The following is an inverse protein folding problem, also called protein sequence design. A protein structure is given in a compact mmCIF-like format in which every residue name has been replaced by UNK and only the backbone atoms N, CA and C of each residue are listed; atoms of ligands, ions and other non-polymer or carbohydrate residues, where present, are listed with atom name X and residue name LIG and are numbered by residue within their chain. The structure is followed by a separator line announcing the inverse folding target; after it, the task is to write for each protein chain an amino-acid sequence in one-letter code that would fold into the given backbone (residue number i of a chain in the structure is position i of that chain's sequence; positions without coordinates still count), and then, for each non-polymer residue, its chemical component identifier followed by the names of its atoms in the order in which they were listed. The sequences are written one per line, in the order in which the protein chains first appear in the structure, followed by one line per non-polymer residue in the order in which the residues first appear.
data_IF_009522078072
#
_entry.id   IF_009522078072
#
_cell.length_a   1.000
_cell.length_b   1.000
_cell.length_c   1.000
_cell.angle_alpha   90.00
_cell.angle_beta   90.00
_cell.angle_gamma   90.00
#
_symmetry.space_group_name_H-M   'P 1'
#
loop_
_entity.id
_entity.type
_entity.pdbx_description
1 polymer ?
#
# COMPACT_ATOMS: atom_id res chain seq x y z
N UNK A 1 8.07 17.80 4.87
CA UNK A 1 9.07 16.75 3.63
C UNK A 1 9.89 18.49 3.29
N UNK A 2 11.21 18.23 2.69
CA UNK A 2 11.86 19.25 2.01
C UNK A 2 11.80 19.19 0.75
N UNK A 3 11.55 19.56 -0.27
CA UNK A 3 11.35 19.76 -1.88
C UNK A 3 12.54 18.87 -2.48
N UNK A 4 12.94 17.94 -3.04
CA UNK A 4 13.80 18.07 -4.21
C UNK A 4 13.84 18.27 -5.48
N UNK A 5 14.26 18.41 -6.32
CA UNK A 5 14.67 18.16 -7.43
C UNK A 5 14.56 16.86 -8.37
N UNK A 6 13.34 16.43 -8.63
CA UNK A 6 12.81 15.05 -9.39
C UNK A 6 14.63 14.83 -10.73
N UNK A 7 15.05 13.56 -10.07
CA UNK A 7 15.48 13.22 -11.56
C UNK A 7 15.07 12.89 -12.67
N UNK A 8 15.67 13.72 -13.96
CA UNK A 8 15.38 13.67 -15.40
C UNK A 8 14.03 12.39 -15.71
N UNK A 9 14.80 11.45 -15.57
CA UNK A 9 14.22 10.19 -15.89
C UNK A 9 12.57 10.09 -15.23
N UNK A 10 12.43 10.43 -14.11
CA UNK A 10 11.32 10.77 -13.62
C UNK A 10 10.42 11.34 -13.49
N UNK A 11 10.97 12.65 -14.18
CA UNK A 11 10.33 13.76 -14.11
C UNK A 11 9.23 13.33 -15.47
N UNK A 12 9.69 12.78 -16.03
CA UNK A 12 9.34 11.83 -17.54
C UNK A 12 8.05 11.12 -17.39
N UNK A 13 7.95 10.45 -16.31
CA UNK A 13 6.40 9.56 -15.88
C UNK A 13 5.96 10.83 -14.82
N UNK A 14 5.87 11.25 -14.32
CA UNK A 14 5.53 12.28 -13.37
C UNK A 14 4.17 13.15 -14.51
N UNK A 15 5.35 13.64 -15.31
CA UNK A 15 4.24 14.63 -16.30
C UNK A 15 3.53 13.83 -16.97
N UNK A 16 3.67 12.69 -17.37
CA UNK A 16 3.17 11.84 -18.27
C UNK A 16 1.50 11.58 -17.49
N UNK A 17 2.16 10.95 -16.36
CA UNK A 17 0.90 10.97 -14.90
C UNK A 17 -0.25 12.07 -14.76
N UNK A 18 0.71 13.75 -14.96
CA UNK A 18 0.25 14.91 -14.39
C UNK A 18 -0.90 15.31 -15.72
N UNK A 19 0.01 15.15 -17.02
CA UNK A 19 -1.26 14.87 -17.95
C UNK A 19 -2.94 14.06 -17.97
N UNK A 20 -2.42 12.93 -17.39
CA UNK A 20 -4.33 12.70 -17.06
C UNK A 20 -5.05 13.13 -16.11
N UNK A 21 -4.54 13.89 -15.78
CA UNK A 21 -5.47 15.42 -15.12
C UNK A 21 -6.16 14.71 -13.70
N UNK A 22 -5.86 13.71 -13.41
CA UNK A 22 -6.31 12.86 -11.96
C UNK A 22 -5.68 13.31 -11.15
N UNK A 23 -6.01 14.32 -10.79
CA UNK A 23 -5.39 15.50 -9.30
C UNK A 23 -5.75 16.78 -9.51
N UNK A 24 -7.33 16.82 -10.32
CA UNK A 24 -8.04 18.01 -10.13
C UNK A 24 -7.68 18.59 -10.62
N UNK A 25 -6.83 19.14 -11.99
CA UNK A 25 -6.48 19.94 -12.86
C UNK A 25 -4.85 20.51 -12.40
N UNK A 26 -3.91 20.20 -11.40
CA UNK A 26 -2.74 19.76 -10.70
C UNK A 26 -1.65 19.27 -10.84
N UNK A 27 -0.16 19.26 -10.96
CA UNK A 27 1.08 18.18 -11.46
C UNK A 27 0.63 17.67 -10.04
N UNK A 28 1.60 16.09 -10.22
CA UNK A 28 2.06 15.41 -9.37
C UNK A 28 3.41 15.79 -9.31
N UNK A 29 3.84 15.97 -7.22
CA UNK A 29 5.24 16.42 -7.33
C UNK A 29 5.33 15.90 -6.23
N UNK A 30 5.14 14.66 -5.72
CA UNK A 30 5.79 13.10 -4.78
C UNK A 30 6.25 12.02 -5.46
N UNK A 31 7.24 11.67 -5.25
CA UNK A 31 7.57 10.16 -6.00
C UNK A 31 7.88 9.41 -4.46
N UNK A 32 7.09 8.52 -4.47
CA UNK A 32 7.91 7.39 -3.38
C UNK A 32 8.17 6.06 -4.59
N UNK A 33 9.75 5.65 -4.28
CA UNK A 33 10.33 4.33 -5.10
C UNK A 33 10.43 3.31 -3.65
N UNK A 34 9.50 2.60 -4.12
CA UNK A 34 9.91 1.30 -2.79
C UNK A 34 10.70 -0.25 -3.99
N UNK A 35 11.38 -0.78 -3.39
CA UNK A 35 11.74 -2.30 -3.81
C UNK A 35 11.28 -2.98 -2.73
N UNK A 36 11.36 -4.33 -3.54
CA UNK A 36 10.01 -5.66 -3.14
C UNK A 36 10.93 -6.76 -3.80
N UNK A 37 11.48 -7.24 -2.74
CA UNK A 37 11.89 -8.89 -2.64
C UNK A 37 11.09 -9.66 -2.66
N UNK A 38 11.07 -11.06 -2.89
CA UNK A 38 10.28 -12.07 -2.47
C UNK A 38 10.26 -12.08 -0.89
N UNK A 39 8.95 -12.77 -0.62
CA UNK A 39 8.72 -12.48 0.61
C UNK A 39 8.64 -11.37 1.01
N UNK A 40 8.89 -9.94 0.64
CA UNK A 40 8.59 -8.66 1.25
C UNK A 40 7.15 -8.41 1.07
N UNK A 41 6.56 -7.06 1.70
CA UNK A 41 5.11 -6.69 1.88
C UNK A 41 5.36 -5.20 2.54
N UNK A 42 4.23 -4.76 2.52
CA UNK A 42 3.32 -3.35 3.19
C UNK A 42 2.74 -3.74 4.16
N UNK A 43 2.49 -4.79 5.11
CA UNK A 43 1.44 -4.94 5.94
C UNK A 43 2.45 -4.39 7.10
N UNK A 44 1.43 -3.58 7.81
CA UNK A 44 1.94 -2.84 9.39
C UNK A 44 1.65 -3.71 9.77
N UNK A 45 3.02 -3.98 10.91
CA UNK A 45 3.52 -4.62 11.99
C UNK A 45 3.05 -3.95 12.75
N UNK A 46 1.62 -4.66 13.44
CA UNK A 46 1.63 -4.12 15.24
C UNK A 46 1.87 -4.90 16.17
N UNK A 47 2.93 -4.56 17.23
CA UNK A 47 3.29 -5.32 17.85
C UNK A 47 2.09 -5.95 18.90
N UNK A 48 1.81 -7.06 19.13
CA UNK A 48 1.22 -7.06 20.21
C UNK A 48 1.65 -8.09 21.28
N UNK A 49 2.22 -7.83 22.62
CA UNK A 49 2.66 -8.60 23.95
C UNK A 49 1.43 -9.15 24.29
N UNK A 50 1.30 -10.41 24.04
CA UNK A 50 0.52 -11.76 25.13
C UNK A 50 1.07 -11.67 26.10
N UNK A 51 0.79 -11.56 27.50
CA UNK A 51 1.12 -11.63 28.79
C UNK A 51 0.63 -13.37 29.03
N UNK A 52 1.33 -13.99 29.04
CA UNK A 52 0.72 -15.19 29.58
C UNK A 52 1.29 -15.39 30.90
N UNK A 53 0.70 -14.96 32.11
CA UNK A 53 0.69 -15.14 33.52
C UNK A 53 0.66 -17.03 33.82
N UNK A 54 1.92 -17.48 34.44
CA UNK A 54 1.69 -18.81 34.78
C UNK A 54 2.66 -19.03 35.77
N UNK A 55 2.10 -18.84 36.99
CA UNK A 55 2.30 -19.45 38.16
C UNK A 55 2.31 -20.95 37.72
N UNK A 56 3.68 -21.46 37.70
CA UNK A 56 3.87 -22.21 38.48
C UNK A 56 5.32 -22.71 37.36
N UNK A 57 6.39 -22.29 37.00
CA UNK A 57 7.68 -22.16 37.14
C UNK A 57 8.65 -22.95 35.49
N UNK A 58 7.62 -22.97 34.52
CA UNK A 58 8.16 -23.02 33.13
C UNK A 58 9.00 -22.13 32.20
N UNK A 59 9.74 -22.34 31.21
CA UNK A 59 10.21 -21.17 30.50
C UNK A 59 9.33 -20.23 29.58
N UNK A 60 9.53 -19.22 29.49
CA UNK A 60 8.44 -18.06 29.18
C UNK A 60 8.98 -18.01 27.63
N UNK A 61 8.73 -18.59 26.54
CA UNK A 61 8.74 -18.42 25.45
C UNK A 61 8.69 -16.33 24.54
N UNK A 62 9.58 -15.97 24.43
CA UNK A 62 8.77 -14.46 23.94
C UNK A 62 8.90 -14.45 22.80
N UNK A 63 7.24 -14.72 22.16
CA UNK A 63 6.98 -14.72 20.69
C UNK A 63 5.89 -13.55 20.57
N UNK A 64 6.70 -12.67 19.95
CA UNK A 64 6.27 -11.29 19.20
C UNK A 64 5.76 -11.42 18.03
N UNK A 65 4.47 -11.97 18.59
CA UNK A 65 3.59 -12.12 17.45
C UNK A 65 3.04 -10.65 16.78
N UNK A 66 4.09 -10.77 15.30
CA UNK A 66 3.65 -9.79 14.49
C UNK A 66 2.28 -9.87 13.91
N UNK A 67 1.14 -9.11 14.07
CA UNK A 67 -0.19 -8.73 13.50
C UNK A 67 0.72 -7.95 12.34
N UNK A 68 0.08 -8.80 11.00
CA UNK A 68 0.53 -7.64 9.98
C UNK A 68 -0.45 -6.97 9.50
N UNK A 69 -0.61 -5.70 9.22
CA UNK A 69 -2.51 -4.85 9.17
C UNK A 69 -2.37 -4.31 7.78
N UNK A 70 -3.07 -4.54 7.15
CA UNK A 70 -3.43 -3.12 6.10
C UNK A 70 -3.23 -1.61 6.39
N UNK A 71 -2.87 -0.96 5.77
CA UNK A 71 -2.93 0.48 6.04
C UNK A 71 -3.39 1.39 5.02
N UNK A 72 -3.45 2.89 5.69
CA UNK A 72 -3.94 3.79 4.60
C UNK A 72 -3.05 4.69 4.36
N UNK A 73 -2.56 5.33 2.87
CA UNK A 73 -2.25 6.60 2.76
C UNK A 73 -1.74 7.60 3.87
N UNK A 74 -2.52 8.09 4.26
CA UNK A 74 -2.76 8.88 4.84
C UNK A 74 -3.77 10.39 4.60
N UNK A 75 -3.90 11.63 5.78
CA UNK A 75 -4.27 12.71 5.33
C UNK A 75 -3.73 13.58 4.48
N UNK A 76 -2.44 13.15 4.03
CA UNK A 76 -1.58 14.48 3.87
C UNK A 76 -1.68 14.54 1.79
N UNK A 77 -2.42 13.87 1.40
CA UNK A 77 -1.66 13.83 0.38
C UNK A 77 -3.70 13.72 -0.26
N UNK A 78 -3.26 14.66 -2.12
CA UNK A 78 -4.60 14.33 -2.48
C UNK A 78 -5.13 12.65 -2.66
N UNK A 79 -6.64 12.93 -2.29
CA UNK A 79 -7.15 11.22 -2.23
C UNK A 79 -7.09 10.86 -4.32
N UNK A 80 -6.11 10.45 -4.21
CA UNK A 80 -5.80 9.88 -5.71
C UNK A 80 -4.79 9.67 -5.82
N UNK A 81 -4.13 8.12 -5.90
CA UNK A 81 -2.57 7.29 -5.47
C UNK A 81 -2.70 6.78 -7.62
N UNK A 82 -1.23 7.30 -7.53
CA UNK A 82 -1.14 6.20 -8.66
C UNK A 82 0.01 5.72 -8.43
N UNK A 83 0.57 4.26 -8.96
CA UNK A 83 1.39 3.66 -9.06
C UNK A 83 1.73 2.88 -10.16
N UNK A 84 3.11 2.90 -10.60
CA UNK A 84 3.36 2.02 -11.85
C UNK A 84 4.34 0.86 -11.47
N UNK A 85 4.29 -0.56 -11.57
CA UNK A 85 4.75 -1.31 -10.85
C UNK A 85 5.65 -2.04 -12.40
N UNK A 86 7.16 -2.24 -11.99
CA UNK A 86 8.05 -2.72 -12.44
C UNK A 86 8.97 -4.03 -12.23
N UNK A 87 9.42 -4.46 -12.96
CA UNK A 87 10.33 -6.10 -12.57
C UNK A 87 9.33 -7.41 -12.66
N UNK A 88 8.81 -7.39 -11.66
CA UNK A 88 7.59 -8.16 -11.21
C UNK A 88 6.10 -7.69 -10.81
N UNK A 89 5.46 -8.95 -10.58
CA UNK A 89 3.97 -8.65 -10.09
C UNK A 89 3.90 -8.67 -8.79
N UNK A 90 2.58 -8.43 -7.99
CA UNK A 90 2.34 -8.50 -6.92
C UNK A 90 0.79 -8.51 -6.59
N UNK A 91 0.29 -9.34 -5.49
CA UNK A 91 -1.33 -9.04 -5.08
C UNK A 91 -1.69 -7.40 -4.32
N UNK A 92 -1.98 -6.88 -5.09
CA UNK A 92 -2.38 -5.83 -3.72
C UNK A 92 -4.10 -6.12 -3.13
N UNK A 93 -3.89 -6.10 -1.88
CA UNK A 93 -5.09 -6.65 -1.32
C UNK A 93 -6.36 -5.16 -0.42
N UNK A 94 -7.09 -5.27 -0.42
CA UNK A 94 -8.19 -4.51 0.25
C UNK A 94 -8.98 -5.10 0.97
N UNK A 95 -8.98 -4.08 1.99
CA UNK A 95 -9.47 -4.69 3.62
C UNK A 95 -10.76 -3.30 4.41
N UNK A 96 -11.65 -4.08 4.58
CA UNK A 96 -12.77 -3.05 5.20
C UNK A 96 -11.81 -2.52 6.89
N UNK A 97 -11.57 -1.69 7.24
CA UNK A 97 -11.02 -1.24 8.68
C UNK A 97 -12.18 -1.70 9.91
N UNK A 98 -11.48 -1.96 10.72
CA UNK A 98 -12.08 -2.61 12.34
C UNK A 98 -12.79 -1.94 12.62
N UNK A 99 -13.02 -0.36 12.50
CA UNK A 99 -14.16 0.44 13.20
C UNK A 99 -15.69 0.46 12.16
N UNK A 100 -15.40 -0.54 10.79
CA UNK A 100 -16.33 0.38 10.05
C UNK A 100 -17.77 -0.57 10.45
N UNK A 101 -18.70 -0.55 11.05
CA UNK A 101 -19.97 -1.01 11.81
C UNK A 101 -20.22 -1.12 9.68
N UNK A 102 -20.90 -2.59 9.50
CA UNK A 102 -21.30 -3.36 8.40
C UNK A 102 -23.01 -3.13 8.43
N UNK A 103 -23.50 -2.84 9.57
CA UNK A 103 -24.77 -2.88 10.20
C UNK A 103 -25.28 -2.84 11.42
N UNK A 104 -26.57 -2.17 11.80
CA UNK A 104 -27.00 -2.14 13.42
C UNK A 104 -27.33 -3.41 14.17
N UNK A 105 -26.73 -4.29 13.34
CA UNK A 105 -26.84 -5.65 13.82
C UNK A 105 -25.20 -6.12 15.07
N UNK A 106 -25.30 -5.94 15.96
CA UNK A 106 -24.44 -5.86 16.86
C UNK A 106 -23.30 -6.49 17.22
N UNK A 107 -23.54 -7.53 16.21
CA UNK A 107 -22.90 -9.73 16.56
C UNK A 107 -22.22 -10.01 15.72
N UNK A 108 -22.12 -9.37 14.46
CA UNK A 108 -20.72 -9.62 13.61
C UNK A 108 -19.60 -8.64 13.20
N UNK A 109 -19.08 -7.61 14.33
CA UNK A 109 -17.89 -6.64 13.50
C UNK A 109 -17.04 -7.91 12.99
N UNK A 110 -16.22 -7.50 11.94
CA UNK A 110 -14.96 -8.59 11.44
C UNK A 110 -13.95 -8.30 12.67
N UNK A 111 -13.58 -9.61 12.71
CA UNK A 111 -12.42 -9.59 13.86
C UNK A 111 -11.23 -10.13 13.16
N UNK A 112 -11.09 -10.66 12.31
CA UNK A 112 -10.26 -10.87 11.39
C UNK A 112 -9.47 -10.68 10.41
N UNK A 113 -8.70 -10.43 9.90
CA UNK A 113 -7.77 -10.19 8.47
C UNK A 113 -8.80 -10.79 7.14
N UNK A 114 -8.79 -12.35 7.29
CA UNK A 114 -9.76 -12.40 6.04
C UNK A 114 -11.02 -12.36 6.40
N UNK A 115 -11.59 -12.05 7.14
CA UNK A 115 -13.09 -12.13 7.55
C UNK A 115 -13.54 -9.84 7.00
N UNK A 116 -12.44 -9.52 7.27
CA UNK A 116 -11.96 -7.89 6.58
C UNK A 116 -11.64 -7.80 4.72
N UNK A 117 -10.69 -9.11 4.64
CA UNK A 117 -10.30 -9.16 2.73
C UNK A 117 -11.78 -9.01 1.99
N UNK A 118 -11.19 -7.66 1.02
CA UNK A 118 -12.80 -7.55 0.34
C UNK A 118 -12.12 -8.14 -0.84
N UNK A 119 -11.13 -7.45 -1.40
CA UNK A 119 -10.70 -8.19 -2.87
C UNK A 119 -9.04 -8.33 -2.65
N UNK A 120 -8.96 -8.71 -4.15
CA UNK A 120 -7.32 -8.52 -4.55
C UNK A 120 -7.28 -7.90 -6.36
N UNK A 121 -6.03 -6.97 -5.76
CA UNK A 121 -6.12 -6.45 -7.47
C UNK A 121 -4.49 -7.42 -7.90
N UNK A 122 -4.72 -8.23 -9.05
CA UNK A 122 -2.85 -8.40 -9.78
C UNK A 122 -2.58 -7.41 -10.40
N UNK A 123 -1.69 -6.83 -9.53
CA UNK A 123 -0.71 -5.91 -10.47
C UNK A 123 0.63 -6.25 -11.45
N UNK A 124 0.60 -6.36 -12.69
CA UNK A 124 1.33 -6.78 -13.33
C UNK A 124 2.78 -6.40 -13.84
N UNK A 125 4.18 -6.66 -14.16
CA UNK A 125 4.92 -5.39 -14.21
C UNK A 125 4.58 -4.65 -15.82
N UNK A 126 5.01 -3.11 -15.72
CA UNK A 126 4.29 -2.50 -16.96
C UNK A 126 3.31 -1.90 -16.61
N UNK A 127 2.12 -2.44 -15.55
CA UNK A 127 0.72 -2.03 -15.10
C UNK A 127 1.00 -0.39 -14.67
N UNK A 128 -0.43 0.39 -14.98
CA UNK A 128 -0.65 1.65 -14.01
C UNK A 128 -1.58 1.11 -13.02
N UNK A 129 -1.95 1.27 -12.06
CA UNK A 129 -2.87 1.27 -10.76
C UNK A 129 -3.00 2.56 -10.78
N UNK A 130 -4.65 3.07 -10.73
CA UNK A 130 -4.50 4.59 -9.85
C UNK A 130 -5.67 3.90 -8.87
N UNK A 131 -5.79 4.40 -7.85
CA UNK A 131 -6.50 4.14 -6.43
C UNK A 131 -7.44 5.57 -6.30
N UNK A 132 -8.64 5.46 -6.18
CA UNK A 132 -9.12 6.85 -5.91
C UNK A 132 -10.65 6.87 -5.38
N UNK A 133 -11.22 7.90 -4.74
CA UNK A 133 -12.46 7.91 -4.57
C UNK A 133 -12.45 7.07 -3.47
N UNK A 134 -13.68 6.21 -3.24
CA UNK A 134 -14.04 5.52 -2.15
C UNK A 134 -13.30 4.06 -1.49
N UNK A 135 -12.36 3.87 -2.57
CA UNK A 135 -11.23 2.71 -2.26
C UNK A 135 -9.98 3.18 -1.33
N UNK A 136 -9.84 4.81 -1.63
CA UNK A 136 -8.75 5.40 -1.17
C UNK A 136 -9.02 5.79 0.20
N UNK A 137 -10.49 6.41 0.60
CA UNK A 137 -11.03 6.94 1.78
C UNK A 137 -11.17 5.99 2.75
N UNK A 138 -11.97 4.49 2.45
CA UNK A 138 -12.59 3.81 3.58
C UNK A 138 -12.01 2.69 3.19
N UNK A 139 -11.05 1.84 2.40
CA UNK A 139 -10.48 1.09 2.47
C UNK A 139 -8.91 0.54 3.01
N UNK A 140 -8.59 -0.31 3.69
CA UNK A 140 -7.34 -0.27 3.92
C UNK A 140 -6.58 -1.33 2.69
N UNK A 141 -5.53 -0.93 2.51
CA UNK A 141 -4.66 -1.63 1.74
C UNK A 141 -3.28 -2.25 1.94
N UNK A 142 -2.69 -3.07 1.49
CA UNK A 142 -1.48 -3.97 1.72
C UNK A 142 -1.11 -4.95 0.76
N UNK A 143 0.25 -5.21 0.67
CA UNK A 143 0.94 -6.49 0.51
C UNK A 143 1.40 -7.45 1.11
N UNK A 144 0.72 -8.50 1.19
CA UNK A 144 1.25 -9.50 1.84
C UNK A 144 2.79 -10.00 1.48
N UNK A 145 3.61 -10.38 2.95
CA UNK A 145 4.88 -10.82 2.35
C UNK A 145 5.18 -12.60 1.76
N UNK A 146 4.70 -12.40 0.94
CA UNK A 146 5.00 -14.11 0.08
C UNK A 146 5.94 -14.00 -0.74
N UNK A 147 6.64 -15.32 -1.50
CA UNK A 147 7.08 -15.52 -2.56
C UNK A 147 6.45 -15.67 -3.57
N UNK A 148 5.11 -16.17 -3.45
CA UNK A 148 4.98 -16.41 -4.79
C UNK A 148 3.30 -16.04 -4.61
N UNK A 149 2.36 -16.32 -5.13
CA UNK A 149 1.26 -15.53 -5.31
C UNK A 149 -0.12 -17.01 -5.72
N UNK A 150 -0.57 -17.43 -5.38
CA UNK A 150 -2.51 -18.41 -5.94
C UNK A 150 -2.66 -17.37 -6.58
N UNK A 151 -3.59 -17.20 -7.63
CA UNK A 151 -4.67 -17.01 -8.15
C UNK A 151 -5.56 -17.32 -7.95
N UNK A 152 -6.86 -16.55 -7.11
CA UNK A 152 -8.34 -17.27 -6.64
C UNK A 152 -9.23 -16.13 -7.47
N UNK A 153 -10.48 -16.47 -7.39
CA UNK A 153 -11.66 -16.04 -8.04
C UNK A 153 -11.82 -14.49 -7.04
N UNK A 154 -11.21 -14.35 -6.05
CA UNK A 154 -10.97 -13.13 -5.51
C UNK A 154 -10.18 -11.90 -5.78
N UNK A 155 -9.35 -12.15 -6.78
CA UNK A 155 -8.41 -11.20 -7.59
C UNK A 155 -9.30 -10.70 -9.08
N UNK A 156 -9.74 -9.87 -8.52
CA UNK A 156 -10.72 -8.91 -8.97
C UNK A 156 -10.69 -8.73 -10.74
N UNK A 157 -9.28 -8.35 -11.25
CA UNK A 157 -8.84 -7.77 -12.10
C UNK A 157 -8.21 -9.19 -12.71
N UNK A 158 -8.76 -9.96 -13.19
CA UNK A 158 -7.90 -11.31 -13.76
C UNK A 158 -8.36 -11.17 -14.85
N UNK A 159 -9.88 -10.84 -15.10
CA UNK A 159 -10.44 -11.10 -17.03
C UNK A 159 -9.01 -10.10 -17.61
N UNK A 160 -8.90 -9.04 -17.05
CA UNK A 160 -8.03 -8.38 -17.98
C UNK A 160 -6.07 -8.28 -17.81
N UNK A 161 -6.00 -9.21 -16.79
CA UNK A 161 -4.57 -9.67 -16.95
C UNK A 161 -4.37 -10.69 -17.97
N UNK A 162 -2.51 -10.64 -17.64
CA UNK A 162 -1.76 -12.11 -18.46
C UNK A 162 -2.48 -13.45 -17.86
N UNK A 163 -2.41 -13.39 -16.35
CA UNK A 163 -2.18 -14.82 -15.81
C UNK A 163 -4.15 -14.91 -15.61
N UNK A 164 -4.07 -16.47 -15.21
CA UNK A 164 -5.58 -17.25 -14.81
C UNK A 164 -5.61 -17.23 -13.46
N UNK A 165 -6.66 -17.36 -13.12
CA UNK A 165 -7.34 -18.75 -11.96
C UNK A 165 -6.84 -19.27 -11.92
N UNK A 166 -6.02 -20.15 -10.31
CA UNK A 166 -5.61 -21.22 -10.24
C UNK A 166 -4.12 -21.21 -10.81
N UNK A 167 -3.39 -20.38 -11.62
CA UNK A 167 -1.82 -20.06 -11.55
C UNK A 167 -1.02 -19.85 -10.24
N UNK A 168 0.35 -20.32 -10.21
CA UNK A 168 0.95 -19.74 -9.20
C UNK A 168 1.66 -19.09 -9.61
N UNK A 169 1.71 -18.17 -9.23
CA UNK A 169 2.95 -17.20 -10.12
C UNK A 169 4.34 -16.73 -8.82
N UNK A 170 5.50 -17.09 -9.01
CA UNK A 170 6.59 -16.63 -8.19
C UNK A 170 7.12 -15.28 -8.38
N UNK A 171 7.09 -14.67 -7.34
CA UNK A 171 7.70 -13.09 -6.99
C UNK A 171 9.02 -13.40 -7.07
N UNK A 172 9.41 -12.23 -8.24
CA UNK A 172 10.93 -11.44 -8.21
C UNK A 172 10.88 -10.59 -7.52
N UNK A 173 11.96 -9.69 -7.93
CA UNK A 173 12.42 -8.38 -7.30
C UNK A 173 11.25 -7.57 -8.18
N UNK A 174 10.72 -6.82 -7.59
CA UNK A 174 9.52 -5.51 -8.10
C UNK A 174 10.23 -4.09 -7.40
N UNK A 175 9.40 -3.57 -8.30
CA UNK A 175 10.22 -1.49 -8.40
C UNK A 175 8.83 -1.24 -8.44
N UNK A 176 8.51 -0.52 -6.75
CA UNK A 176 7.33 0.20 -7.57
C UNK A 176 7.37 1.74 -7.41
N UNK A 177 6.77 2.53 -8.27
CA UNK A 177 6.98 3.95 -8.60
C UNK A 177 5.17 4.82 -8.17
N UNK A 178 5.52 4.64 -6.92
CA UNK A 178 4.06 5.53 -6.59
C UNK A 178 4.19 7.14 -6.55
N UNK A 179 3.45 7.72 -7.65
CA UNK A 179 3.69 8.89 -7.58
C UNK A 179 2.06 10.07 -7.22
N UNK A 180 2.38 10.84 -6.28
CA UNK A 180 1.25 11.44 -5.67
C UNK A 180 1.73 12.72 -5.92
N UNK A 181 -0.10 13.75 -5.37
CA UNK A 181 0.20 15.32 -5.44
C UNK A 181 -0.12 15.21 -3.65
N UNK A 182 1.02 15.99 -3.14
CA UNK A 182 0.85 16.79 -1.74
C UNK A 182 0.70 17.93 -2.07
N UNK A 183 -0.84 18.59 -1.45
CA UNK A 183 -1.44 19.77 -1.59
C UNK A 183 -0.39 21.09 -1.17
N UNK A 184 -0.12 20.69 0.15
CA UNK A 184 0.22 21.47 1.31
C UNK A 184 1.65 21.36 1.24
N UNK A 185 2.50 22.18 0.62
CA UNK A 185 4.08 21.79 1.24
C UNK A 185 4.60 23.32 1.55
N UNK A 186 5.24 23.11 2.56
CA UNK A 186 6.13 23.64 3.46
C UNK A 186 6.97 24.84 2.69
N UNK A 187 7.01 26.07 1.92
CA UNK A 187 7.96 26.58 1.62
C UNK A 187 9.40 27.37 2.53
N UNK A 188 9.76 26.47 2.95
CA UNK A 188 11.07 26.94 4.01
C UNK A 188 11.99 27.63 2.55
N UNK A 189 12.38 28.79 2.58
CA UNK A 189 13.35 29.45 2.44
C UNK A 189 14.31 29.51 3.32
N UNK A 190 15.11 28.75 3.42
CA UNK A 190 15.94 28.89 4.52
C UNK A 190 17.34 29.99 3.83
N UNK A 191 16.97 31.07 4.71
CA UNK A 191 17.88 32.16 4.13
C UNK A 191 19.30 31.83 5.67
N UNK A 192 20.27 30.89 5.17
CA UNK A 192 21.09 31.09 6.02
C UNK A 192 21.86 32.04 5.76
N UNK A 193 21.70 33.36 6.21
CA UNK A 193 22.69 34.81 6.97
C UNK A 193 23.98 34.47 6.52
N UNK A 194 24.81 35.09 5.95
CA UNK A 194 26.19 35.03 5.76
C UNK A 194 26.51 36.64 7.28
N UNK A 195 26.74 35.42 8.49
CA UNK A 195 27.33 36.05 9.29
C UNK A 195 28.93 36.83 8.74
N UNK A 196 28.97 38.42 8.97
CA UNK A 196 29.71 38.90 8.39
C UNK A 196 31.42 38.54 8.96
#
# INVERSE_FOLDING_TARGET
MVPEKLPSWLQTYTNKISSLELFGGNCANHVLVNEYNPGEGIMVSERYTEYIDVITGHIVAHCSVFILQPHEDGPLYYPTVTTISLGSHTLLDFYLPLNRQLSDEEDQVPRTEEQRHVLSLLLEPRSLFILREDLYKNYLHGIRPLCQDTLDHKVANLEQCTARVEETLPRRTRVSLTIRLVPKVLKTTLFLGKKK
#
